data_IF_123968984087
#
_entry.id   IF_123968984087
#
_cell.length_a   1.000
_cell.length_b   1.000
_cell.length_c   1.000
_cell.angle_alpha   90.00
_cell.angle_beta   90.00
_cell.angle_gamma   90.00
#
_symmetry.space_group_name_H-M   'P 1'
#
loop_
_entity.id
_entity.type
_entity.pdbx_description
1 polymer ?
#
# COMPACT_ATOMS: atom_id res chain seq x y z
N UNK A 1 35.54 -54.80 -38.22
CA UNK A 1 34.84 -53.56 -38.84
C UNK A 1 33.03 -53.82 -39.16
N UNK A 2 33.00 -54.93 -39.39
CA UNK A 2 31.23 -55.35 -39.56
C UNK A 2 30.47 -55.75 -38.25
N UNK A 3 31.31 -55.71 -37.15
CA UNK A 3 30.06 -55.77 -35.85
C UNK A 3 29.86 -54.89 -34.92
N UNK A 4 30.71 -53.93 -35.22
CA UNK A 4 30.57 -52.84 -34.69
C UNK A 4 29.65 -51.87 -35.42
N UNK A 5 29.21 -51.64 -36.82
CA UNK A 5 28.17 -51.30 -37.83
C UNK A 5 26.99 -52.35 -37.19
N UNK A 6 26.86 -53.16 -37.17
CA UNK A 6 25.98 -54.13 -36.42
C UNK A 6 25.17 -54.20 -35.08
N UNK A 7 26.54 -53.97 -34.14
CA UNK A 7 25.98 -53.00 -33.05
C UNK A 7 25.39 -51.89 -32.75
N UNK A 8 26.00 -51.08 -33.62
CA UNK A 8 25.26 -49.93 -34.00
C UNK A 8 24.12 -49.35 -34.70
N UNK A 9 24.04 -50.42 -35.62
CA UNK A 9 22.37 -50.54 -35.99
C UNK A 9 21.38 -51.08 -34.94
N UNK A 10 21.52 -52.07 -34.05
CA UNK A 10 20.88 -52.16 -33.15
C UNK A 10 20.69 -51.94 -32.34
N UNK A 11 21.87 -51.03 -31.76
CA UNK A 11 21.26 -49.88 -30.87
C UNK A 11 20.64 -48.46 -31.24
N UNK A 12 20.61 -48.22 -32.50
CA UNK A 12 19.95 -47.29 -32.86
C UNK A 12 18.27 -47.72 -33.10
N UNK A 13 18.35 -49.31 -33.51
CA UNK A 13 16.96 -49.62 -33.24
C UNK A 13 16.27 -49.81 -32.09
N UNK A 14 16.99 -50.05 -31.25
CA UNK A 14 16.34 -50.24 -29.55
C UNK A 14 16.09 -48.65 -29.24
N UNK A 15 16.57 -47.85 -29.44
CA UNK A 15 16.44 -46.11 -29.33
C UNK A 15 15.35 -45.96 -30.14
N UNK A 16 15.02 -46.23 -31.17
CA UNK A 16 13.77 -45.87 -32.15
C UNK A 16 12.59 -46.63 -31.31
N UNK A 17 12.72 -47.81 -31.06
CA UNK A 17 11.45 -48.82 -30.50
C UNK A 17 11.45 -48.44 -29.05
N UNK A 18 11.78 -47.72 -28.62
CA UNK A 18 11.98 -47.22 -26.64
C UNK A 18 10.66 -45.37 -27.33
N UNK A 19 11.38 -45.04 -28.35
CA UNK A 19 11.27 -43.38 -28.32
C UNK A 19 9.71 -43.29 -28.94
N UNK A 20 9.56 -44.28 -29.89
CA UNK A 20 8.40 -44.33 -30.38
C UNK A 20 7.11 -44.47 -29.95
N UNK A 21 6.80 -45.32 -28.58
CA UNK A 21 5.20 -44.88 -27.76
C UNK A 21 5.64 -44.11 -26.65
N UNK A 22 7.04 -43.71 -26.19
CA UNK A 22 7.14 -42.45 -25.68
C UNK A 22 6.72 -40.77 -26.57
N UNK A 23 6.91 -41.03 -27.78
CA UNK A 23 6.14 -39.95 -28.90
C UNK A 23 4.51 -40.17 -28.91
N UNK A 24 4.44 -40.76 -28.96
CA UNK A 24 2.74 -41.03 -28.94
C UNK A 24 2.21 -40.67 -27.61
N UNK A 25 2.71 -40.79 -26.44
CA UNK A 25 2.26 -40.42 -25.12
C UNK A 25 2.62 -39.03 -25.16
N UNK A 26 3.65 -38.53 -25.31
CA UNK A 26 3.98 -36.90 -25.46
C UNK A 26 2.83 -36.23 -26.27
N UNK A 27 2.45 -36.75 -27.43
CA UNK A 27 1.89 -36.15 -28.82
C UNK A 27 0.52 -36.32 -27.78
N UNK A 28 -0.22 -37.63 -27.46
CA UNK A 28 -1.29 -37.49 -26.78
C UNK A 28 -1.52 -36.48 -25.23
N UNK A 29 -0.42 -36.11 -24.61
CA UNK A 29 -0.74 -35.04 -23.89
C UNK A 29 -0.51 -33.86 -24.12
N UNK A 30 0.21 -33.55 -25.64
CA UNK A 30 0.00 -32.20 -25.71
C UNK A 30 -1.32 -31.77 -26.85
N UNK A 31 -2.19 -32.93 -27.31
CA UNK A 31 -3.36 -32.42 -27.79
C UNK A 31 -4.61 -32.14 -27.00
N UNK A 32 -4.33 -32.88 -25.92
CA UNK A 32 -5.33 -32.61 -24.92
C UNK A 32 -4.71 -32.04 -24.00
N UNK A 33 -4.26 -31.14 -23.65
CA UNK A 33 -3.60 -30.07 -23.06
C UNK A 33 -3.26 -28.54 -24.00
N UNK A 34 -3.55 -28.77 -25.27
CA UNK A 34 -3.95 -27.95 -26.12
C UNK A 34 -5.44 -27.78 -26.12
N UNK A 35 -6.21 -28.81 -26.05
CA UNK A 35 -7.89 -28.36 -26.15
C UNK A 35 -8.30 -27.80 -24.70
N UNK A 36 -6.97 -28.22 -23.39
CA UNK A 36 -8.03 -27.83 -22.21
C UNK A 36 -7.42 -26.48 -22.31
N UNK A 37 -6.64 -25.69 -22.41
CA UNK A 37 -5.69 -24.50 -23.05
C UNK A 37 -6.56 -23.26 -23.77
N UNK A 38 -7.25 -24.28 -24.93
CA UNK A 38 -8.03 -23.24 -25.10
C UNK A 38 -9.97 -22.97 -24.73
N UNK A 39 -10.09 -24.37 -24.11
CA UNK A 39 -10.95 -23.96 -23.49
C UNK A 39 -11.13 -22.94 -21.84
N UNK A 40 -9.81 -23.04 -21.53
CA UNK A 40 -9.91 -22.29 -19.86
C UNK A 40 -9.61 -21.00 -20.80
N UNK A 41 -8.98 -20.36 -21.93
CA UNK A 41 -8.70 -19.26 -22.42
C UNK A 41 -9.82 -18.60 -22.66
N UNK A 42 -10.64 -19.12 -23.38
CA UNK A 42 -12.31 -18.92 -23.53
C UNK A 42 -13.05 -18.54 -22.43
N UNK A 43 -12.62 -18.94 -21.13
CA UNK A 43 -13.59 -19.23 -20.31
C UNK A 43 -12.95 -17.87 -19.36
N UNK A 44 -11.93 -17.81 -19.46
CA UNK A 44 -11.86 -16.36 -18.55
C UNK A 44 -11.82 -15.30 -19.73
N UNK A 45 -11.69 -15.56 -20.93
CA UNK A 45 -11.93 -14.35 -21.87
C UNK A 45 -13.45 -13.40 -21.27
N UNK A 46 -14.44 -15.11 -21.72
CA UNK A 46 -15.86 -14.69 -20.88
C UNK A 46 -15.85 -13.86 -19.61
N UNK A 47 -15.27 -14.10 -18.33
CA UNK A 47 -15.53 -14.04 -17.27
C UNK A 47 -14.68 -12.27 -17.49
N UNK A 48 -13.77 -11.93 -18.26
CA UNK A 48 -12.90 -10.79 -17.96
C UNK A 48 -14.12 -9.97 -18.44
N UNK A 49 -14.83 -9.91 -19.92
CA UNK A 49 -15.72 -8.94 -20.61
C UNK A 49 -16.71 -9.09 -19.26
N UNK A 50 -17.21 -10.52 -18.68
CA UNK A 50 -18.55 -10.20 -17.47
C UNK A 50 -18.21 -9.07 -16.72
N UNK A 51 -17.00 -9.01 -15.75
CA UNK A 51 -16.11 -8.07 -14.73
C UNK A 51 -16.44 -7.01 -15.33
N UNK A 52 -16.27 -6.43 -16.72
CA UNK A 52 -16.55 -5.17 -17.60
C UNK A 52 -14.97 -4.99 -17.18
N UNK A 53 -13.62 -5.69 -17.16
CA UNK A 53 -11.88 -5.32 -17.08
C UNK A 53 -11.44 -4.10 -18.08
N UNK A 54 -12.20 -4.19 -18.76
CA UNK A 54 -11.73 -3.16 -20.02
C UNK A 54 -12.60 -1.45 -19.58
N UNK A 55 -13.56 -1.51 -18.52
CA UNK A 55 -13.76 -0.39 -17.75
C UNK A 55 -12.80 -0.02 -16.68
N UNK A 56 -11.89 -0.69 -16.03
CA UNK A 56 -11.22 -0.68 -15.06
C UNK A 56 -9.57 -0.19 -15.36
N UNK A 57 -9.43 -0.85 -16.88
CA UNK A 57 -8.21 -0.47 -17.39
C UNK A 57 -8.16 1.06 -17.78
N UNK A 58 -9.51 1.72 -18.87
CA UNK A 58 -9.72 2.80 -18.82
C UNK A 58 -9.46 3.62 -17.64
N UNK A 59 -9.99 3.30 -16.76
CA UNK A 59 -10.32 4.32 -15.46
C UNK A 59 -8.69 4.68 -14.93
N UNK A 60 -7.65 3.20 -15.15
CA UNK A 60 -6.37 3.51 -14.92
C UNK A 60 -5.46 4.50 -15.72
N UNK A 61 -5.61 5.05 -16.42
CA UNK A 61 -5.04 5.88 -17.29
C UNK A 61 -4.22 5.37 -18.17
N UNK A 62 -3.82 3.85 -18.10
CA UNK A 62 -3.09 3.18 -19.37
C UNK A 62 -3.57 3.58 -20.45
N UNK A 63 -4.37 3.57 -20.76
CA UNK A 63 -5.00 4.21 -22.09
C UNK A 63 -3.83 4.84 -22.94
N UNK A 64 -3.30 5.68 -22.32
CA UNK A 64 -2.21 6.65 -23.37
C UNK A 64 -1.42 5.38 -23.94
N UNK A 65 -0.78 4.36 -23.11
CA UNK A 65 0.03 3.23 -23.64
C UNK A 65 -0.26 2.55 -24.75
N UNK A 66 -1.71 1.86 -24.09
CA UNK A 66 -2.29 0.30 -24.64
C UNK A 66 -3.05 0.88 -26.36
N UNK A 67 -3.38 2.39 -26.28
CA UNK A 67 -4.17 3.07 -27.83
C UNK A 67 -3.24 2.65 -29.03
N UNK A 68 -2.12 2.22 -29.20
CA UNK A 68 -1.44 2.45 -30.15
C UNK A 68 -1.81 0.71 -30.71
N UNK A 69 -2.03 0.04 -29.77
CA UNK A 69 -2.55 -1.40 -29.91
C UNK A 69 -4.04 -1.69 -30.22
N UNK A 70 -4.33 -2.24 -31.13
CA UNK A 70 -5.72 -2.22 -31.16
C UNK A 70 -6.17 -3.89 -30.52
N UNK A 71 -5.74 -4.48 -29.56
CA UNK A 71 -5.69 -5.31 -28.93
C UNK A 71 -6.60 -5.43 -27.56
N UNK A 72 -7.56 -5.75 -28.04
CA UNK A 72 -8.10 -6.17 -26.51
C UNK A 72 -8.11 -6.22 -24.82
N UNK A 73 -8.07 -5.61 -24.21
CA UNK A 73 -7.09 -6.16 -22.55
C UNK A 73 -7.74 -7.37 -22.43
N UNK A 74 -8.91 -7.89 -22.29
CA UNK A 74 -8.77 -9.07 -21.55
C UNK A 74 -8.97 -10.16 -22.63
N UNK A 75 -8.49 -10.15 -24.19
CA UNK A 75 -7.71 -10.99 -25.49
C UNK A 75 -6.30 -10.73 -24.91
N UNK A 76 -5.54 -9.90 -24.28
CA UNK A 76 -4.21 -9.82 -23.93
C UNK A 76 -3.93 -10.86 -22.94
N UNK A 77 -4.92 -11.23 -21.93
CA UNK A 77 -4.78 -11.27 -20.90
C UNK A 77 -5.60 -12.84 -20.91
N UNK A 78 -6.12 -13.00 -21.98
CA UNK A 78 -6.71 -14.19 -21.90
C UNK A 78 -5.86 -15.69 -22.93
N UNK A 79 -4.90 -14.65 -23.68
CA UNK A 79 -4.02 -15.12 -24.49
C UNK A 79 -2.87 -15.11 -23.64
N UNK A 80 -2.66 -14.85 -22.37
CA UNK A 80 -1.35 -14.91 -22.05
C UNK A 80 -1.97 -16.41 -21.20
N UNK A 81 -2.99 -16.20 -20.68
CA UNK A 81 -3.83 -17.93 -20.10
C UNK A 81 -3.62 -18.80 -21.05
N UNK A 82 -3.72 -18.65 -22.33
CA UNK A 82 -3.62 -19.84 -23.13
C UNK A 82 -2.35 -20.62 -23.49
N UNK A 83 -1.05 -19.39 -23.67
CA UNK A 83 0.11 -19.92 -23.10
C UNK A 83 0.76 -20.46 -21.86
N UNK A 84 0.32 -19.96 -21.01
CA UNK A 84 -0.01 -20.62 -19.84
C UNK A 84 0.01 -22.01 -19.46
N UNK A 85 -1.48 -22.24 -19.81
CA UNK A 85 -1.82 -23.65 -19.82
C UNK A 85 -0.97 -24.66 -20.69
N UNK A 86 -0.54 -23.71 -21.67
CA UNK A 86 0.26 -24.65 -23.11
C UNK A 86 1.01 -25.02 -22.68
N UNK A 87 1.75 -24.22 -21.87
CA UNK A 87 3.22 -24.20 -21.31
C UNK A 87 3.18 -25.53 -20.01
N UNK A 88 1.98 -25.73 -19.63
CA UNK A 88 1.85 -26.74 -18.23
C UNK A 88 1.80 -28.20 -19.40
N UNK A 89 0.98 -27.54 -20.22
CA UNK A 89 0.50 -29.02 -21.07
C UNK A 89 2.14 -29.52 -21.21
N UNK A 90 2.84 -28.67 -21.81
CA UNK A 90 4.07 -29.00 -23.29
C UNK A 90 5.16 -29.35 -21.92
N UNK A 91 4.79 -28.86 -20.33
CA UNK A 91 5.56 -29.67 -19.38
C UNK A 91 5.39 -30.83 -19.33
N UNK A 92 4.00 -31.35 -18.43
CA UNK A 92 3.36 -32.61 -18.85
C UNK A 92 3.79 -33.57 -19.66
N UNK A 93 4.26 -33.22 -21.00
CA UNK A 93 4.17 -33.82 -22.43
C UNK A 93 5.84 -34.43 -22.02
N UNK A 94 6.90 -33.13 -22.12
CA UNK A 94 7.99 -33.82 -21.62
C UNK A 94 8.27 -34.57 -20.53
N UNK A 95 7.22 -34.48 -19.61
CA UNK A 95 7.75 -35.43 -18.17
C UNK A 95 7.46 -36.64 -18.99
N UNK A 96 6.60 -37.01 -19.76
CA UNK A 96 6.55 -38.91 -20.53
C UNK A 96 7.84 -38.90 -20.44
N UNK A 97 8.99 -38.21 -21.24
CA UNK A 97 10.24 -38.62 -21.41
C UNK A 97 11.23 -38.64 -20.49
N UNK A 98 10.87 -38.45 -19.11
CA UNK A 98 11.70 -38.75 -17.81
C UNK A 98 11.75 -37.40 -17.04
N UNK A 99 11.45 -37.82 -15.37
CA UNK A 99 11.81 -36.44 -14.83
C UNK A 99 12.91 -35.51 -14.82
N UNK A 100 14.01 -36.14 -15.47
CA UNK A 100 15.34 -35.67 -15.41
C UNK A 100 15.76 -34.65 -16.72
N UNK A 101 14.86 -34.87 -17.55
CA UNK A 101 14.75 -33.78 -18.98
C UNK A 101 15.18 -32.72 -18.16
N UNK A 102 16.19 -32.12 -19.38
CA UNK A 102 16.69 -30.53 -18.23
C UNK A 102 15.43 -29.47 -19.22
N UNK A 103 15.09 -29.59 -20.35
CA UNK A 103 13.87 -28.91 -20.49
C UNK A 103 12.44 -28.79 -19.29
N UNK A 104 12.38 -30.26 -19.20
CA UNK A 104 11.44 -30.21 -18.09
C UNK A 104 11.58 -29.13 -16.60
N UNK A 105 12.98 -29.26 -16.32
CA UNK A 105 13.30 -28.39 -15.02
C UNK A 105 12.95 -26.70 -15.42
N UNK A 106 13.69 -26.60 -16.84
CA UNK A 106 13.85 -24.75 -17.61
C UNK A 106 11.94 -24.60 -17.64
N UNK A 107 11.51 -25.62 -18.03
CA UNK A 107 9.67 -25.51 -17.93
C UNK A 107 9.15 -25.36 -16.73
N UNK A 108 9.59 -26.06 -15.48
CA UNK A 108 8.91 -25.84 -14.11
C UNK A 108 9.65 -24.35 -13.47
N UNK A 109 10.64 -23.96 -14.10
CA UNK A 109 11.15 -22.62 -13.26
C UNK A 109 10.18 -21.86 -14.01
N UNK A 110 10.19 -21.30 -15.11
CA UNK A 110 8.99 -20.81 -15.79
C UNK A 110 7.86 -20.69 -15.30
N UNK A 111 7.24 -21.91 -15.35
CA UNK A 111 5.55 -21.95 -14.88
C UNK A 111 6.00 -21.67 -13.55
N UNK A 112 7.21 -21.79 -12.13
CA UNK A 112 6.83 -21.44 -10.96
C UNK A 112 7.04 -19.65 -11.09
N UNK A 113 7.73 -18.91 -11.72
CA UNK A 113 8.03 -17.64 -12.28
C UNK A 113 6.52 -17.07 -12.38
N UNK A 114 5.37 -17.41 -13.03
CA UNK A 114 4.18 -16.87 -13.89
C UNK A 114 3.47 -16.20 -12.41
N UNK A 115 3.19 -16.92 -11.20
CA UNK A 115 2.43 -16.20 -10.01
C UNK A 115 3.04 -15.47 -9.52
N UNK A 116 4.73 -15.45 -9.53
CA UNK A 116 5.23 -14.17 -9.34
C UNK A 116 4.81 -12.77 -10.05
N UNK A 117 4.78 -13.05 -11.37
CA UNK A 117 4.24 -12.06 -12.28
C UNK A 117 3.63 -11.35 -12.22
N UNK A 118 2.13 -12.37 -11.13
CA UNK A 118 0.70 -12.20 -11.08
C UNK A 118 0.69 -11.01 -10.14
N UNK A 119 1.57 -11.38 -9.05
CA UNK A 119 1.76 -10.55 -7.53
C UNK A 119 2.36 -9.14 -7.61
N UNK A 120 3.67 -9.28 -8.75
CA UNK A 120 4.33 -7.83 -9.31
C UNK A 120 3.06 -6.90 -10.00
N UNK A 121 2.23 -7.42 -10.89
CA UNK A 121 1.22 -6.69 -11.69
C UNK A 121 -0.04 -6.30 -10.12
N UNK A 122 -0.19 -6.87 -9.19
CA UNK A 122 -0.97 -6.70 -8.62
C UNK A 122 -0.26 -5.67 -7.52
N UNK A 123 0.89 -5.84 -7.15
CA UNK A 123 1.63 -4.43 -6.37
C UNK A 123 1.09 -3.32 -6.90
N UNK A 124 1.75 -3.23 -8.53
CA UNK A 124 1.78 -1.80 -9.36
C UNK A 124 0.10 -1.64 -9.61
N UNK A 125 -0.97 -2.04 -9.25
CA UNK A 125 -2.26 -1.50 -9.29
C UNK A 125 -2.57 -1.20 -8.37
N UNK A 126 -2.34 -1.45 -6.91
CA UNK A 126 -2.03 -1.50 -5.51
C UNK A 126 -1.29 -0.48 -5.25
N UNK A 127 -0.44 0.03 -5.77
CA UNK A 127 0.58 1.24 -5.80
C UNK A 127 0.05 2.39 -6.29
N UNK A 128 -1.18 2.19 -7.57
CA UNK A 128 -1.10 2.99 -8.39
C UNK A 128 -2.26 3.82 -7.75
N UNK A 129 -3.82 2.77 -7.23
CA UNK A 129 -4.56 3.22 -6.44
C UNK A 129 -4.26 3.93 -5.38
N UNK A 130 -3.67 3.74 -4.37
CA UNK A 130 -2.77 4.20 -3.03
C UNK A 130 -2.46 5.83 -3.34
N UNK A 131 -1.60 5.48 -4.34
CA UNK A 131 -0.30 6.93 -4.65
C UNK A 131 -1.55 7.94 -5.38
N UNK A 132 -2.38 7.36 -5.99
CA UNK A 132 -3.87 8.36 -6.54
C UNK A 132 -4.77 9.01 -5.51
N UNK A 133 -4.83 8.03 -4.56
CA UNK A 133 -5.65 8.42 -3.55
C UNK A 133 -5.11 9.79 -2.29
N UNK A 134 -3.63 9.33 -2.24
CA UNK A 134 -2.44 10.27 -1.30
C UNK A 134 -2.58 11.01 -2.42
N UNK A 135 -2.88 11.00 -3.61
CA UNK A 135 -1.91 12.69 -4.49
C UNK A 135 -3.02 13.90 -3.89
N UNK A 136 -4.96 12.92 -4.13
CA UNK A 136 -5.99 13.64 -3.61
C UNK A 136 -5.45 14.37 -2.39
N UNK A 137 -5.35 13.38 -0.97
CA UNK A 137 -5.26 13.62 -0.24
C UNK A 137 -4.68 14.81 -0.14
N UNK A 138 -3.29 14.99 -0.40
CA UNK A 138 -2.11 15.84 -0.46
C UNK A 138 -2.82 17.10 -0.96
N UNK A 139 -3.33 17.07 -1.97
CA UNK A 139 -3.87 17.85 -3.00
C UNK A 139 -4.89 18.82 -2.15
N UNK A 140 -5.88 18.18 -1.51
CA UNK A 140 -6.90 18.42 -0.43
C UNK A 140 -6.48 19.07 0.48
N UNK A 141 -5.68 19.02 1.22
CA UNK A 141 -5.15 19.27 2.53
C UNK A 141 -4.08 20.59 2.17
N UNK A 142 -3.36 20.83 1.31
CA UNK A 142 -2.51 21.87 0.76
C UNK A 142 -3.20 23.34 -0.03
N UNK A 143 -5.07 23.19 -0.23
CA UNK A 143 -5.89 23.41 -0.75
C UNK A 143 -5.18 24.27 -1.88
N UNK A 144 -5.78 25.77 -2.39
CA UNK A 144 -5.87 26.08 -3.55
C UNK A 144 -4.36 26.88 -4.03
N UNK A 145 -3.13 26.34 -3.57
CA UNK A 145 -1.58 27.11 -3.65
C UNK A 145 -1.29 26.51 -5.45
N UNK A 146 -0.28 27.44 -5.93
CA UNK A 146 -0.01 26.98 -6.85
C UNK A 146 1.14 25.62 -7.00
N UNK A 147 1.67 25.10 -5.87
CA UNK A 147 2.57 24.26 -5.78
C UNK A 147 1.72 23.17 -5.31
N UNK A 148 0.71 23.16 -5.03
CA UNK A 148 0.06 21.82 -4.58
C UNK A 148 -0.54 20.81 -5.27
N UNK A 149 -0.36 20.92 -6.97
CA UNK A 149 -0.26 20.07 -8.44
C UNK A 149 0.88 19.63 -7.93
N UNK A 150 2.35 20.12 -7.80
CA UNK A 150 3.53 20.18 -8.06
C UNK A 150 3.41 18.64 -6.77
N UNK A 151 3.03 18.99 -5.51
CA UNK A 151 3.26 18.38 -4.38
C UNK A 151 2.56 17.02 -4.32
N UNK A 152 1.31 16.88 -4.65
CA UNK A 152 0.40 15.57 -5.35
C UNK A 152 1.09 15.04 -6.44
N UNK A 153 1.70 15.13 -7.20
CA UNK A 153 2.74 14.31 -8.18
C UNK A 153 3.26 13.80 -7.91
N UNK A 154 4.29 14.66 -6.81
CA UNK A 154 5.92 13.85 -6.31
C UNK A 154 5.49 12.78 -5.31
N UNK A 155 4.20 12.99 -4.54
CA UNK A 155 3.70 11.77 -3.88
C UNK A 155 2.94 10.53 -4.29
N UNK A 156 2.06 10.64 -5.66
CA UNK A 156 2.22 10.02 -6.46
C UNK A 156 3.29 9.17 -6.30
N UNK A 157 4.54 9.95 -7.73
CA UNK A 157 5.33 9.47 -7.88
C UNK A 157 6.42 8.57 -6.94
N UNK A 158 6.22 8.78 -6.10
CA UNK A 158 7.25 8.57 -4.35
C UNK A 158 6.34 6.83 -4.25
N UNK A 159 5.09 7.30 -3.82
CA UNK A 159 4.62 5.73 -3.66
C UNK A 159 5.14 4.86 -4.59
N UNK A 160 4.80 5.50 -6.23
CA UNK A 160 4.50 4.27 -7.76
C UNK A 160 6.00 3.61 -7.33
N UNK A 161 6.54 4.88 -7.46
CA UNK A 161 8.36 4.34 -7.29
C UNK A 161 8.94 2.97 -6.14
N UNK A 162 8.28 3.10 -5.23
CA UNK A 162 8.41 2.14 -4.10
C UNK A 162 7.29 0.47 -4.48
N UNK A 163 6.41 1.30 -5.10
CA UNK A 163 5.51 0.00 -5.52
C UNK A 163 6.07 -1.06 -6.81
N UNK A 164 6.96 -0.09 -7.62
CA UNK A 164 7.76 -0.91 -8.74
C UNK A 164 8.43 -1.54 -8.23
N UNK A 165 9.64 -1.13 -7.05
CA UNK A 165 10.35 -1.29 -6.50
C UNK A 165 9.66 -2.98 -6.25
N UNK A 166 8.78 -2.75 -5.07
CA UNK A 166 7.93 -4.00 -4.92
C UNK A 166 7.98 -5.04 -6.00
N UNK A 167 7.67 -4.70 -6.77
CA UNK A 167 7.12 -5.27 -8.25
C UNK A 167 8.32 -6.11 -8.62
N UNK A 168 9.52 -5.23 -8.89
CA UNK A 168 10.48 -6.03 -9.42
C UNK A 168 11.41 -6.58 -8.48
N UNK A 169 11.05 -6.46 -6.57
CA UNK A 169 11.62 -7.50 -6.38
C UNK A 169 10.62 -8.80 -6.06
N UNK A 170 9.43 -8.97 -6.58
CA UNK A 170 8.56 -9.91 -6.36
C UNK A 170 8.78 -10.83 -7.83
N UNK A 171 9.65 -10.39 -8.60
CA UNK A 171 10.34 -10.44 -9.96
C UNK A 171 11.56 -11.53 -9.56
N UNK A 172 12.17 -10.92 -8.62
CA UNK A 172 13.50 -11.56 -8.39
C UNK A 172 14.53 -10.54 -9.51
N UNK A 173 14.17 -9.60 -9.94
CA UNK A 173 14.72 -8.53 -10.89
C UNK A 173 16.08 -7.76 -10.50
N UNK A 174 17.36 -7.70 -10.48
CA UNK A 174 18.18 -6.49 -10.05
C UNK A 174 17.90 -6.33 -8.57
N UNK A 175 17.60 -7.39 -7.43
CA UNK A 175 17.64 -7.52 -6.40
C UNK A 175 18.68 -7.17 -5.84
N UNK A 176 19.78 -7.14 -6.20
CA UNK A 176 21.36 -6.57 -5.71
C UNK A 176 21.28 -5.14 -5.77
N UNK A 177 20.78 -5.35 -6.60
CA UNK A 177 21.00 -3.48 -6.80
C UNK A 177 19.42 -2.38 -6.26
N UNK A 178 18.10 -2.84 -6.62
CA UNK A 178 17.40 -2.54 -6.18
C UNK A 178 16.58 -2.11 -4.83
N UNK A 179 16.93 -3.95 -3.75
CA UNK A 179 17.50 -3.23 -2.02
C UNK A 179 18.06 -2.21 -1.47
N UNK A 180 19.26 -2.22 -1.95
CA UNK A 180 20.30 -1.29 -1.73
C UNK A 180 20.38 0.11 -2.10
N UNK A 181 19.81 0.44 -3.09
CA UNK A 181 19.04 1.80 -3.36
C UNK A 181 17.78 1.68 -2.94
N UNK A 182 16.92 1.09 -2.81
CA UNK A 182 15.65 1.83 -1.61
C UNK A 182 16.21 2.31 -0.23
N UNK A 183 17.07 1.37 0.48
CA UNK A 183 17.71 1.53 1.53
C UNK A 183 18.16 3.11 1.59
N UNK A 184 19.06 3.53 0.78
CA UNK A 184 19.96 4.86 0.39
C UNK A 184 18.79 5.83 0.58
N UNK A 185 17.69 5.36 -0.26
CA UNK A 185 16.93 6.38 -0.01
C UNK A 185 16.07 6.94 1.17
N UNK A 186 16.00 5.88 1.33
CA UNK A 186 15.49 6.32 2.64
C UNK A 186 16.11 6.33 3.95
N UNK A 187 16.95 5.81 3.90
CA UNK A 187 18.27 6.63 5.46
C UNK A 187 18.74 8.02 4.85
N UNK A 188 18.53 8.28 3.71
CA UNK A 188 19.02 9.59 3.01
C UNK A 188 17.93 10.62 3.40
N UNK A 189 16.52 10.31 3.58
CA UNK A 189 15.37 11.13 4.18
C UNK A 189 15.31 11.01 5.54
N UNK A 190 15.68 10.03 6.13
CA UNK A 190 15.71 9.83 7.45
C UNK A 190 16.62 10.63 8.05
N UNK A 191 17.73 10.67 7.31
CA UNK A 191 19.12 11.04 8.00
C UNK A 191 19.11 13.01 7.32
N UNK A 192 18.41 13.47 6.54
CA UNK A 192 17.80 14.72 6.72
C UNK A 192 16.96 15.08 7.63
N UNK A 193 15.89 14.20 7.90
CA UNK A 193 15.31 14.25 9.05
C UNK A 193 15.83 14.14 10.37
N UNK A 194 16.46 13.36 10.99
CA UNK A 194 17.33 12.97 12.25
C UNK A 194 18.46 14.12 12.16
N UNK A 195 18.55 14.71 10.92
CA UNK A 195 19.72 15.85 11.10
C UNK A 195 19.03 17.23 11.27
N UNK A 196 18.19 17.64 10.54
CA UNK A 196 17.37 18.97 10.23
C UNK A 196 16.53 18.98 12.23
N UNK A 197 15.71 17.67 12.46
CA UNK A 197 14.90 18.42 13.78
C UNK A 197 15.95 18.08 15.34
N UNK A 198 17.22 16.80 14.79
CA UNK A 198 17.88 17.04 15.92
C UNK A 198 18.99 17.98 16.16
N UNK A 199 19.53 19.04 15.08
CA UNK A 199 20.76 19.81 14.86
C UNK A 199 19.98 21.02 15.06
N UNK A 200 18.71 21.95 14.30
CA UNK A 200 18.34 23.01 14.42
C UNK A 200 17.35 23.27 15.19
N UNK A 201 16.71 22.31 15.04
CA UNK A 201 15.16 22.55 15.94
C UNK A 201 15.01 22.18 17.56
N UNK A 202 16.02 21.56 17.96
CA UNK A 202 15.71 21.04 19.27
C UNK A 202 15.80 22.43 20.51
N UNK A 203 16.31 23.73 20.07
CA UNK A 203 16.02 24.67 21.00
C UNK A 203 14.88 25.44 20.80
N UNK A 204 13.92 25.58 19.54
CA UNK A 204 12.88 26.20 19.61
C UNK A 204 12.06 24.84 19.98
N UNK A 205 11.89 23.64 20.32
CA UNK A 205 11.04 22.35 20.89
C UNK A 205 11.37 22.31 22.06
N UNK A 206 12.46 22.88 22.76
CA UNK A 206 12.70 22.73 24.07
C UNK A 206 11.89 24.08 24.77
N UNK A 207 11.91 25.49 23.90
CA UNK A 207 11.15 26.79 24.63
C UNK A 207 9.85 26.20 24.51
N UNK A 208 8.81 25.08 23.63
CA UNK A 208 7.50 25.30 23.38
C UNK A 208 7.05 24.46 23.97
N UNK A 209 8.04 23.57 24.78
CA UNK A 209 7.75 22.20 26.07
C UNK A 209 7.91 23.04 27.40
N UNK A 210 8.75 23.79 27.75
CA UNK A 210 8.70 24.83 28.64
C UNK A 210 7.43 25.87 28.67
N UNK A 211 7.42 26.22 27.65
CA UNK A 211 5.99 27.67 27.53
C UNK A 211 4.75 26.66 27.87
N UNK A 212 5.03 25.29 27.89
CA UNK A 212 3.55 24.25 28.29
C UNK A 212 3.19 23.71 29.80
N UNK A 213 4.95 23.79 30.16
CA UNK A 213 5.08 23.18 31.17
C UNK A 213 4.49 24.20 32.09
N UNK A 214 4.90 25.27 31.93
CA UNK A 214 4.88 26.41 33.05
C UNK A 214 3.19 26.74 32.93
N UNK A 215 2.41 26.40 31.86
CA UNK A 215 1.10 26.97 31.85
C UNK A 215 0.49 26.24 32.64
N UNK A 216 1.10 24.71 32.87
CA UNK A 216 0.47 23.88 33.42
C UNK A 216 0.38 23.91 34.99
N UNK A 217 1.69 24.28 35.16
CA UNK A 217 2.21 24.61 36.86
C UNK A 217 1.51 26.48 37.02
N UNK A 218 0.93 27.07 36.46
CA UNK A 218 0.37 28.36 36.69
C UNK A 218 -0.84 27.46 37.32
N UNK A 219 -1.95 26.80 35.79
CA UNK A 219 -3.44 26.55 35.93
C UNK A 219 -3.49 25.97 37.41
N UNK A 220 -2.70 24.80 37.84
CA UNK A 220 -2.11 24.22 39.19
C UNK A 220 -2.12 25.03 40.46
N UNK A 221 -1.36 26.05 40.05
CA UNK A 221 -1.12 27.28 41.20
C UNK A 221 -2.66 27.75 41.55
N UNK A 222 -2.78 28.41 40.63
CA UNK A 222 -4.31 29.11 40.40
C UNK A 222 -5.47 28.43 40.80
N UNK A 223 -5.51 27.04 40.82
CA UNK A 223 -6.33 25.71 41.43
C UNK A 223 -5.92 25.76 43.03
N UNK A 224 -5.27 26.55 43.68
CA UNK A 224 -4.67 25.86 44.88
C UNK A 224 -5.62 26.78 45.64
N UNK A 225 -6.21 26.19 46.54
CA UNK A 225 -6.76 27.36 47.84
C UNK A 225 -6.15 28.05 48.71
N UNK A 226 -6.10 29.23 48.59
CA UNK A 226 -5.70 29.99 49.10
C UNK A 226 -5.76 30.03 50.69
N UNK A 227 -5.26 29.48 52.03
CA UNK A 227 -5.60 29.27 53.32
C UNK A 227 -6.43 30.75 53.04
N UNK A 228 -7.33 30.64 53.83
CA UNK A 228 -7.97 31.73 54.06
C UNK A 228 -7.64 32.87 55.60
N UNK A 229 -7.02 33.08 55.38
CA UNK A 229 -6.01 34.20 56.06
C UNK A 229 -7.20 34.58 57.25
N UNK A 230 -7.70 34.30 58.43
CA UNK A 230 -8.72 34.76 59.10
C UNK A 230 -9.44 36.18 59.30
N UNK A 231 -10.13 36.48 58.58
CA UNK A 231 -11.16 37.74 58.52
C UNK A 231 -11.01 37.80 60.18
N UNK A 232 -10.50 39.28 60.83
CA UNK A 232 -10.97 40.10 61.91
C UNK A 232 -12.38 40.43 62.05
N UNK A 233 -12.97 40.20 62.65
CA UNK A 233 -14.51 40.46 62.96
C UNK A 233 -13.71 41.73 64.09
N UNK A 234 -15.05 42.43 63.43
CA UNK A 234 -15.17 43.48 64.55
C UNK A 234 -16.59 44.27 64.52
N UNK A 235 -17.96 43.35 65.54
CA UNK A 235 -19.11 43.36 65.52
C UNK A 235 -19.31 44.38 66.81
N UNK A 236 -19.41 45.32 66.72
CA UNK A 236 -20.01 46.38 67.72
C UNK A 236 -21.46 46.11 67.72
N UNK A 237 -21.71 45.30 69.00
CA UNK A 237 -22.99 45.06 69.38
C UNK A 237 -23.35 46.37 70.62
N UNK A 238 -24.27 47.06 70.26
CA UNK A 238 -25.29 47.25 71.35
C UNK A 238 -25.58 47.58 72.98
N UNK A 239 -25.07 49.13 72.67
CA UNK A 239 -25.14 50.26 73.37
C UNK A 239 -26.26 51.35 73.12
N UNK A 240 -27.51 51.57 74.13
CA UNK A 240 -28.12 52.42 74.59
C UNK A 240 -29.72 52.35 73.99
N UNK A 241 -30.77 51.58 75.02
CA UNK A 241 -31.59 52.69 75.40
C UNK A 241 -32.19 52.32 76.49
N UNK A 242 -32.48 52.58 77.35
CA UNK A 242 -33.51 52.70 78.64
C UNK A 242 -33.40 54.54 79.07
N UNK A 243 -34.59 55.06 78.66
CA UNK A 243 -35.60 55.92 79.78
C UNK A 243 -36.05 56.81 79.47
N UNK A 244 -37.45 56.13 79.78
CA UNK A 244 -38.93 57.09 79.43
C UNK A 244 -39.62 57.60 80.32
N UNK A 245 -40.14 58.85 80.05
CA UNK A 245 -41.34 59.88 80.70
C UNK A 245 -41.21 60.89 80.05
N UNK A 246 -42.68 61.39 79.64
CA UNK A 246 -43.18 62.08 79.23
C UNK A 246 -43.79 62.72 80.40
N UNK A 247 -44.30 64.35 80.21
CA UNK A 247 -44.90 65.34 79.24
C UNK A 247 -44.75 66.82 79.96
N UNK A 248 -45.27 67.86 79.02
CA UNK A 248 -46.43 68.18 79.35
C UNK A 248 -47.73 69.12 78.41
N UNK A 249 -48.90 68.63 78.64
CA UNK A 249 -50.20 69.51 77.92
C UNK A 249 -49.74 70.60 77.66
N UNK A 250 -50.99 71.02 76.66
CA UNK A 250 -51.78 72.17 76.73
C UNK A 250 -51.78 73.12 75.40
N UNK A 251 -53.10 72.43 74.94
CA UNK A 251 -53.89 73.45 74.02
C UNK A 251 -54.24 74.70 74.39
N UNK A 252 -54.82 75.87 73.77
CA UNK A 252 -55.60 75.81 72.91
C UNK A 252 -55.62 76.72 71.59
N UNK A 253 -56.73 77.10 70.72
CA UNK A 253 -57.47 78.17 69.87
C UNK A 253 -57.10 77.88 68.65
N UNK A 254 -57.93 77.81 67.78
CA UNK A 254 -57.74 78.01 65.97
C UNK A 254 -59.34 78.48 66.07
N UNK A 255 -59.63 79.59 65.72
CA UNK A 255 -61.27 79.93 65.45
C UNK A 255 -61.58 79.31 64.26
N UNK A 256 -62.96 79.05 64.73
CA UNK A 256 -64.04 79.59 63.76
C UNK A 256 -65.69 78.28 64.16
#
# INVERSE_FOLDING_TARGET
MGSQITEGLGQAWAMIATFVPKLLGFLLVLVIGWFIAKALAKGVQFLLKRVGFEKLVEKSGLTGAMRQSSMDASGLIAKIVYYFVLLIALQLAFGVFGASNPVSTLLNEVIAYLPRIVVALVLVIVASAIGTALKGLVSGALGQRTYTKLMGNITYGFVMALGIIAALNQLGIAISVTMPVLIAVLATVAGVIVIGVGGGLVRPMQQRWEGWLTRVQDEAQAQSPMPRASQEMPANVGGRMGDMQTPPSGTPMSER
#
